data_IF_234895530147
#
_entry.id   IF_234895530147
#
_cell.length_a   1.000
_cell.length_b   1.000
_cell.length_c   1.000
_cell.angle_alpha   90.00
_cell.angle_beta   90.00
_cell.angle_gamma   90.00
#
_symmetry.space_group_name_H-M   'P 1'
#
loop_
_entity.id
_entity.type
_entity.pdbx_description
1 polymer ?
#
# COMPACT_ATOMS: atom_id res chain seq x y z
N UNK A 1 14.29 -18.45 -8.77
CA UNK A 1 13.83 -17.74 -10.06
C UNK A 1 12.68 -16.77 -9.69
N UNK A 2 11.64 -17.75 -9.58
CA UNK A 2 10.36 -17.05 -9.61
C UNK A 2 10.12 -16.04 -7.74
N UNK A 3 10.44 -16.87 -7.01
CA UNK A 3 10.90 -15.95 -5.82
C UNK A 3 11.53 -14.87 -5.74
N UNK A 4 12.30 -14.53 -6.57
CA UNK A 4 13.10 -13.29 -7.23
C UNK A 4 12.41 -12.41 -7.80
N UNK A 5 11.61 -12.88 -8.84
CA UNK A 5 10.94 -11.66 -9.55
C UNK A 5 9.43 -11.48 -8.86
N UNK A 6 9.29 -12.41 -7.90
CA UNK A 6 8.22 -12.29 -7.29
C UNK A 6 8.35 -10.67 -5.96
N UNK A 7 9.87 -11.24 -5.65
CA UNK A 7 10.71 -10.00 -4.51
C UNK A 7 10.35 -8.49 -5.20
N UNK A 8 11.26 -8.90 -6.37
CA UNK A 8 11.37 -7.52 -7.25
C UNK A 8 9.93 -7.19 -7.45
N UNK A 9 8.80 -7.72 -7.79
CA UNK A 9 7.50 -7.16 -8.04
C UNK A 9 7.05 -6.14 -7.02
N UNK A 10 7.13 -7.40 -5.86
CA UNK A 10 6.34 -6.58 -4.24
C UNK A 10 7.41 -5.57 -4.10
N UNK A 11 8.78 -5.03 -4.04
CA UNK A 11 9.41 -4.03 -3.71
C UNK A 11 8.71 -2.85 -4.87
N UNK A 12 8.82 -3.03 -6.11
CA UNK A 12 8.55 -2.11 -6.85
C UNK A 12 6.47 -1.29 -6.60
N UNK A 13 5.91 -2.49 -6.57
CA UNK A 13 4.52 -2.19 -6.07
C UNK A 13 4.28 -1.44 -4.70
N UNK A 14 5.40 -1.80 -3.49
CA UNK A 14 5.42 -1.27 -2.34
C UNK A 14 6.28 0.68 -2.39
N UNK A 15 7.23 0.32 -3.00
CA UNK A 15 7.61 2.06 -3.40
C UNK A 15 6.84 2.64 -3.92
N UNK A 16 5.90 2.19 -5.47
CA UNK A 16 5.13 2.94 -5.75
C UNK A 16 3.46 3.41 -5.23
N UNK A 17 3.55 2.09 -3.92
CA UNK A 17 1.93 2.57 -3.61
C UNK A 17 2.63 3.66 -2.08
N UNK A 18 3.86 4.02 -1.60
CA UNK A 18 4.43 5.36 -0.84
C UNK A 18 4.35 6.07 -1.46
N UNK A 19 5.40 6.14 -2.57
CA UNK A 19 4.81 7.42 -3.25
C UNK A 19 3.71 8.10 -3.95
N UNK A 20 3.21 7.23 -4.52
CA UNK A 20 1.53 7.42 -5.11
C UNK A 20 0.58 7.35 -4.01
N UNK A 21 0.55 7.24 -3.01
CA UNK A 21 -0.50 6.98 -1.65
C UNK A 21 -1.30 8.35 -1.70
N UNK A 22 -1.15 9.32 -2.00
CA UNK A 22 -2.34 10.73 -2.16
C UNK A 22 -2.60 10.44 -3.40
N UNK A 23 -2.17 10.14 -4.33
CA UNK A 23 -3.17 10.51 -5.82
C UNK A 23 -3.70 9.40 -5.99
N UNK A 24 -3.30 8.07 -5.29
CA UNK A 24 -4.48 6.76 -5.04
C UNK A 24 -5.57 7.07 -4.43
N UNK A 25 -5.36 7.79 -3.43
CA UNK A 25 -6.43 7.97 -2.03
C UNK A 25 -7.70 9.03 -3.34
N UNK A 26 -6.86 9.60 -3.82
CA UNK A 26 -7.79 11.20 -4.40
C UNK A 26 -8.35 10.60 -5.66
N UNK A 27 -7.86 9.21 -6.27
CA UNK A 27 -8.48 8.32 -7.38
C UNK A 27 -9.78 7.64 -6.90
N UNK A 28 -9.15 7.10 -5.41
CA UNK A 28 -10.60 6.31 -5.10
C UNK A 28 -11.86 7.38 -4.44
N UNK A 29 -11.58 8.53 -3.99
CA UNK A 29 -12.19 9.41 -3.77
C UNK A 29 -12.91 9.57 -5.02
N UNK A 30 -12.57 9.77 -6.44
CA UNK A 30 -13.38 10.45 -7.54
C UNK A 30 -14.15 9.38 -7.76
N UNK A 31 -13.67 7.99 -7.47
CA UNK A 31 -14.66 6.78 -7.90
C UNK A 31 -15.79 6.34 -6.84
N UNK A 32 -16.35 7.12 -5.77
CA UNK A 32 -16.88 6.94 -4.73
C UNK A 32 -16.96 5.97 -4.04
N UNK A 33 -15.06 5.84 -4.04
CA UNK A 33 -14.40 4.56 -3.32
C UNK A 33 -14.25 4.53 -1.46
N UNK A 34 -14.29 5.56 -1.34
CA UNK A 34 -14.34 6.09 -0.36
C UNK A 34 -15.50 6.01 1.12
N UNK A 35 -16.41 5.09 1.41
CA UNK A 35 -17.49 4.50 2.26
C UNK A 35 -17.33 5.25 3.20
N UNK A 36 -16.57 6.12 3.74
CA UNK A 36 -16.28 6.37 5.36
C UNK A 36 -16.25 7.57 5.34
N UNK A 37 -16.57 8.70 4.59
CA UNK A 37 -16.31 10.36 4.47
C UNK A 37 -16.94 11.01 4.65
N UNK A 38 -18.41 10.24 4.87
CA UNK A 38 -19.64 11.46 5.04
C UNK A 38 -20.59 11.08 5.73
N UNK A 39 -20.40 9.88 7.14
CA UNK A 39 -21.37 9.93 8.27
C UNK A 39 -21.54 11.11 9.02
N UNK A 40 -22.22 12.19 8.96
CA UNK A 40 -21.59 13.54 10.00
C UNK A 40 -22.17 13.82 11.14
N UNK A 41 -22.49 11.68 11.90
CA UNK A 41 -23.17 11.82 13.09
C UNK A 41 -22.25 10.46 13.66
N UNK A 42 -21.48 9.84 12.94
CA UNK A 42 -20.96 8.30 13.26
C UNK A 42 -19.75 8.94 13.37
N UNK A 43 -18.64 8.33 14.53
CA UNK A 43 -17.58 8.44 15.34
C UNK A 43 -16.89 7.99 14.50
N UNK A 44 -16.37 7.68 13.56
CA UNK A 44 -16.34 6.50 12.18
C UNK A 44 -15.42 7.50 10.79
N UNK A 45 -15.80 8.73 10.58
CA UNK A 45 -15.30 9.34 9.69
C UNK A 45 -14.14 9.34 9.54
N UNK A 46 -13.15 8.66 8.40
CA UNK A 46 -11.82 8.25 8.13
C UNK A 46 -11.31 9.47 7.76
N UNK A 47 -10.43 9.91 8.20
CA UNK A 47 -9.56 11.47 7.61
C UNK A 47 -8.70 11.02 6.44
N UNK A 48 -8.89 11.36 5.26
CA UNK A 48 -8.00 11.85 4.45
C UNK A 48 -6.35 11.24 4.04
N UNK A 49 -5.98 11.85 5.68
CA UNK A 49 -4.40 12.20 5.91
C UNK A 49 -4.67 10.59 6.76
N UNK A 50 -5.37 9.81 7.45
CA UNK A 50 -5.14 8.45 7.62
C UNK A 50 -5.19 7.25 6.59
N UNK A 51 -6.36 7.49 5.63
CA UNK A 51 -6.37 6.87 4.43
C UNK A 51 -4.58 6.77 4.14
N UNK A 52 -4.55 7.71 3.52
CA UNK A 52 -3.24 8.11 3.21
C UNK A 52 -1.76 7.07 3.64
N UNK A 53 -1.91 7.21 5.19
CA UNK A 53 -0.98 6.67 6.05
C UNK A 53 -1.14 4.74 6.12
N UNK A 54 -2.73 4.99 6.36
CA UNK A 54 -2.56 3.17 5.13
C UNK A 54 -2.21 2.66 4.42
N UNK A 55 -2.34 3.50 3.39
CA UNK A 55 -2.05 3.04 1.71
C UNK A 55 -0.57 3.10 1.84
N UNK A 56 0.17 4.63 2.49
CA UNK A 56 1.27 4.03 2.53
C UNK A 56 2.11 2.85 3.54
N UNK A 57 1.51 2.38 4.60
CA UNK A 57 1.61 1.60 5.38
C UNK A 57 1.59 0.35 5.03
N UNK A 58 0.96 -0.11 3.72
CA UNK A 58 0.66 -1.30 3.15
C UNK A 58 1.63 -1.16 1.98
N UNK A 59 1.88 0.11 1.43
CA UNK A 59 3.21 0.27 0.63
C UNK A 59 4.47 -0.59 1.56
N UNK A 60 4.36 -0.19 2.65
CA UNK A 60 5.72 -0.71 3.79
C UNK A 60 5.57 -2.29 3.65
N UNK A 61 4.71 -2.00 3.78
CA UNK A 61 4.47 -4.53 4.25
C UNK A 61 4.93 -5.05 2.67
N UNK A 62 4.60 -4.09 1.54
CA UNK A 62 5.08 -5.23 0.09
C UNK A 62 6.27 -4.64 0.00
N UNK A 63 7.20 -4.08 0.43
CA UNK A 63 8.60 -3.60 0.53
C UNK A 63 9.30 -4.54 1.33
N UNK A 64 8.56 -5.06 2.18
CA UNK A 64 9.02 -5.93 3.49
C UNK A 64 8.86 -7.48 3.37
N UNK A 65 8.07 -7.36 2.72
CA UNK A 65 7.37 -9.12 1.96
C UNK A 65 8.58 -9.20 0.75
N UNK A 66 8.63 -8.07 -0.03
CA UNK A 66 9.77 -8.75 -1.18
C UNK A 66 10.99 -8.64 -0.89
N UNK A 67 11.51 -7.59 0.15
CA UNK A 67 13.18 -8.20 0.87
C UNK A 67 13.16 -9.18 1.09
N UNK A 68 12.26 -10.24 2.24
CA UNK A 68 12.01 -10.99 2.24
C UNK A 68 12.31 -12.71 1.55
N UNK A 69 11.48 -12.17 0.65
CA UNK A 69 11.18 -13.29 -0.96
C UNK A 69 12.82 -12.93 -1.31
N UNK A 70 13.22 -11.57 -1.87
CA UNK A 70 14.85 -11.43 -2.15
C UNK A 70 15.46 -12.54 -1.69
N UNK A 71 15.73 -12.24 -0.45
CA UNK A 71 16.77 -13.14 0.31
C UNK A 71 16.73 -14.39 0.53
N UNK A 72 14.88 -15.27 0.30
CA UNK A 72 14.74 -16.60 0.64
C UNK A 72 15.42 -16.69 -1.00
N UNK A 73 14.72 -16.38 -2.02
CA UNK A 73 15.01 -16.58 -3.23
C UNK A 73 16.48 -16.89 -3.75
N UNK A 74 17.08 -16.06 -3.07
CA UNK A 74 19.09 -15.80 -3.48
C UNK A 74 19.89 -16.76 -2.79
N UNK A 75 19.12 -17.91 -2.06
CA UNK A 75 19.49 -18.98 -1.12
C UNK A 75 20.62 -18.21 0.06
N UNK A 76 20.49 -16.98 0.31
CA UNK A 76 21.16 -16.54 1.58
C UNK A 76 20.46 -16.85 2.80
N UNK A 77 19.18 -17.53 2.32
CA UNK A 77 18.62 -18.17 3.90
C UNK A 77 18.17 -19.39 3.80
#
# INVERSE_FOLDING_TARGET
MIALVAGLAFVALGVAGIQYAPAIVAAQHRQGMAPFEDREGENTAIDAADRIRVTKGTGVVFVVVGFALLVYGSGVL
#
